data_IF_734048049096
#
_entry.id   IF_734048049096
#
_cell.length_a   1.000
_cell.length_b   1.000
_cell.length_c   1.000
_cell.angle_alpha   90.00
_cell.angle_beta   90.00
_cell.angle_gamma   90.00
#
_symmetry.space_group_name_H-M   'P 1'
#
loop_
_entity.id
_entity.type
_entity.pdbx_description
1 polymer ?
#
# COMPACT_ATOMS: atom_id res chain seq x y z
N UNK A 1 -14.78 0.84 -44.87
CA UNK A 1 -14.40 0.99 -43.81
C UNK A 1 -13.06 0.99 -43.39
N UNK A 2 -12.48 1.79 -43.43
CA UNK A 2 -10.74 1.27 -43.35
C UNK A 2 -10.49 0.81 -41.48
N UNK A 3 -10.47 -0.70 -41.10
CA UNK A 3 -10.28 -0.63 -40.15
C UNK A 3 -8.69 -0.37 -39.83
N UNK A 4 -8.57 0.71 -38.77
CA UNK A 4 -7.28 0.79 -38.14
C UNK A 4 -6.57 -0.54 -37.85
N UNK A 5 -5.58 -0.50 -38.68
CA UNK A 5 -4.61 -1.48 -38.55
C UNK A 5 -4.09 -1.15 -36.93
N UNK A 6 -4.53 -2.07 -35.46
CA UNK A 6 -4.15 -2.18 -34.23
C UNK A 6 -2.89 -3.19 -34.33
N UNK A 7 -1.76 -2.37 -34.07
CA UNK A 7 -0.49 -3.00 -33.58
C UNK A 7 -0.87 -3.91 -32.66
N UNK A 8 -0.15 -5.38 -32.48
CA UNK A 8 0.25 -6.33 -31.15
C UNK A 8 1.07 -5.51 -30.74
N UNK A 9 1.35 -5.00 -30.41
CA UNK A 9 2.73 -3.88 -30.01
C UNK A 9 1.55 -2.94 -28.85
N UNK A 10 0.55 -2.59 -29.52
CA UNK A 10 -0.28 -1.57 -28.66
C UNK A 10 -1.23 -2.49 -27.78
N UNK A 11 -1.87 -3.61 -28.38
CA UNK A 11 -2.88 -4.44 -27.51
C UNK A 11 -2.08 -4.91 -26.33
N UNK A 12 -0.67 -5.11 -26.16
CA UNK A 12 -0.67 -5.79 -25.32
C UNK A 12 0.08 -4.64 -24.07
N UNK A 13 0.71 -3.97 -24.84
CA UNK A 13 1.91 -2.84 -23.98
C UNK A 13 0.82 -1.63 -22.99
N UNK A 14 0.11 -1.14 -23.69
CA UNK A 14 -0.92 -0.47 -23.50
C UNK A 14 -1.63 -0.29 -22.14
N UNK A 15 -2.30 -1.74 -22.05
CA UNK A 15 -3.15 -2.03 -21.06
C UNK A 15 -1.86 -2.58 -19.66
N UNK A 16 -0.68 -3.32 -19.74
CA UNK A 16 0.14 -3.33 -18.98
C UNK A 16 1.17 -2.20 -18.56
N UNK A 17 0.96 -0.65 -19.43
CA UNK A 17 1.09 0.38 -18.88
C UNK A 17 0.07 1.08 -17.97
N UNK A 18 -1.40 0.42 -18.15
CA UNK A 18 -2.00 1.61 -17.31
C UNK A 18 -1.98 0.50 -16.28
N UNK A 19 -2.32 -1.09 -15.85
CA UNK A 19 -1.95 -1.28 -14.58
C UNK A 19 -0.76 -0.78 -13.86
N UNK A 20 0.45 -0.67 -14.38
CA UNK A 20 1.43 -0.32 -13.92
C UNK A 20 1.67 1.00 -13.40
N UNK A 21 0.86 1.95 -13.39
CA UNK A 21 0.33 3.33 -13.31
C UNK A 21 -0.54 3.43 -12.77
N UNK A 22 -1.64 2.73 -12.70
CA UNK A 22 -2.87 2.18 -11.64
C UNK A 22 -2.42 1.77 -10.30
N UNK A 23 -1.22 0.76 -10.54
CA UNK A 23 -0.54 -0.05 -9.40
C UNK A 23 0.78 0.84 -8.54
N UNK A 24 1.38 1.79 -9.13
CA UNK A 24 1.58 2.57 -8.87
C UNK A 24 1.63 3.61 -7.84
N UNK A 25 0.13 4.34 -8.50
CA UNK A 25 -0.70 5.27 -7.78
C UNK A 25 -1.66 5.07 -6.62
N UNK A 26 -1.92 3.80 -7.05
CA UNK A 26 -2.40 3.24 -5.71
C UNK A 26 -1.48 2.84 -4.57
N UNK A 27 -0.19 2.53 -4.49
CA UNK A 27 0.40 2.26 -3.72
C UNK A 27 0.74 3.45 -2.90
N UNK A 28 1.25 4.84 -3.92
CA UNK A 28 1.22 6.27 -2.91
C UNK A 28 0.23 6.61 -2.39
N UNK A 29 -0.90 6.13 -2.94
CA UNK A 29 -2.25 6.94 -1.85
C UNK A 29 -2.37 5.61 -1.02
N UNK A 30 -2.34 4.62 -0.88
CA UNK A 30 -2.14 3.64 0.22
C UNK A 30 -0.79 4.05 1.01
N UNK A 31 0.24 4.23 1.12
CA UNK A 31 1.32 4.91 1.78
C UNK A 31 0.87 6.11 2.78
N UNK A 32 0.33 6.96 1.71
CA UNK A 32 -0.42 8.38 2.17
C UNK A 32 -1.58 8.28 3.41
N UNK A 33 -2.44 7.27 3.03
CA UNK A 33 -3.74 6.77 3.85
C UNK A 33 -2.73 6.13 5.73
N UNK A 34 -1.64 5.47 5.14
CA UNK A 34 -1.37 4.62 6.13
C UNK A 34 -0.54 5.92 7.20
N UNK A 35 0.00 6.37 6.73
CA UNK A 35 0.94 7.76 7.23
C UNK A 35 -0.47 8.75 8.12
N UNK A 36 -1.19 9.12 7.59
CA UNK A 36 -2.50 9.89 8.27
C UNK A 36 -3.30 8.74 9.61
N UNK A 37 -3.16 7.56 9.48
CA UNK A 37 -4.02 6.89 10.23
C UNK A 37 -3.09 6.88 11.45
N UNK A 38 -1.24 6.55 11.50
CA UNK A 38 -0.20 6.71 12.13
C UNK A 38 -0.34 8.01 12.77
N UNK A 39 -0.15 9.21 12.11
CA UNK A 39 0.34 10.17 12.43
C UNK A 39 -1.01 11.05 13.67
N UNK A 40 -2.36 10.57 13.34
CA UNK A 40 -3.58 10.22 14.59
C UNK A 40 -3.51 9.53 15.44
N UNK A 41 -2.81 8.45 15.09
CA UNK A 41 -2.91 7.23 16.37
C UNK A 41 -1.76 8.30 17.22
N UNK A 42 -0.72 8.19 16.64
CA UNK A 42 0.56 9.15 17.62
C UNK A 42 0.14 10.14 18.22
N UNK A 43 -0.47 11.33 17.53
CA UNK A 43 -1.17 12.34 18.22
C UNK A 43 -1.78 12.01 19.75
N UNK A 44 -3.19 11.14 19.36
CA UNK A 44 -4.14 10.45 20.46
C UNK A 44 -3.17 10.39 21.26
N UNK A 45 -2.18 9.37 21.68
CA UNK A 45 -1.63 8.37 22.71
C UNK A 45 -0.49 9.67 23.33
N UNK A 46 -0.01 10.42 22.71
CA UNK A 46 0.75 11.55 23.24
C UNK A 46 0.34 13.11 23.98
N UNK A 47 -0.95 13.24 23.63
CA UNK A 47 -1.97 14.32 23.87
C UNK A 47 -2.86 13.94 25.49
N UNK A 48 -2.89 12.75 25.26
CA UNK A 48 -4.03 12.16 25.95
C UNK A 48 -2.79 11.61 27.76
N UNK A 49 -1.94 10.80 26.84
CA UNK A 49 -1.03 10.17 27.95
C UNK A 49 -0.27 11.64 28.92
N UNK A 50 0.27 12.38 28.15
CA UNK A 50 0.84 13.88 28.65
C UNK A 50 -0.26 14.21 29.75
N UNK A 51 -1.77 14.09 29.32
CA UNK A 51 -3.28 15.09 29.90
C UNK A 51 -3.33 14.45 31.41
N UNK A 52 -3.36 13.10 31.27
CA UNK A 52 -3.47 11.92 32.58
C UNK A 52 -2.17 11.98 33.17
N UNK A 53 -1.03 11.71 32.91
CA UNK A 53 -0.06 11.97 33.90
C UNK A 53 0.33 12.77 34.43
N UNK A 54 0.29 14.16 33.37
CA UNK A 54 0.35 15.53 33.95
C UNK A 54 -0.83 15.88 35.16
N UNK A 55 -1.83 15.02 35.00
CA UNK A 55 -3.06 15.48 36.12
C UNK A 55 -2.55 15.01 37.26
N UNK A 56 -2.48 13.55 37.32
CA UNK A 56 -2.12 12.48 38.16
C UNK A 56 -1.05 13.26 39.14
N UNK A 57 -0.01 13.67 38.54
CA UNK A 57 1.46 14.01 39.08
C UNK A 57 0.96 15.43 39.64
N UNK A 58 0.50 16.26 39.28
CA UNK A 58 -0.55 17.86 40.30
C UNK A 58 -1.16 17.06 40.98
N UNK A 59 -2.37 16.18 40.97
CA UNK A 59 -2.94 15.61 42.05
C UNK A 59 -2.11 15.16 43.12
N UNK A 60 -0.80 14.62 42.77
CA UNK A 60 -0.37 14.02 43.99
C UNK A 60 0.48 15.22 44.74
N UNK A 61 1.05 16.15 44.36
CA UNK A 61 1.92 17.21 45.03
C UNK A 61 0.62 17.99 45.32
N UNK A 62 -0.26 18.28 44.95
CA UNK A 62 -1.53 19.06 45.55
C UNK A 62 -1.58 18.31 47.12
N UNK A 63 -1.78 16.70 46.96
CA UNK A 63 -2.21 16.05 48.08
C UNK A 63 -0.87 15.97 48.91
N UNK A 64 0.41 15.96 48.61
CA UNK A 64 1.50 16.15 49.88
C UNK A 64 1.59 17.14 50.14
N UNK A 65 1.45 18.87 49.84
CA UNK A 65 1.25 19.99 49.88
C UNK A 65 0.41 19.57 51.48
N UNK A 66 -1.23 19.25 51.18
CA UNK A 66 -1.98 19.36 52.27
C UNK A 66 -1.58 17.95 53.41
N UNK A 67 -0.78 17.16 52.73
CA UNK A 67 -0.35 16.08 53.99
C UNK A 67 0.98 16.86 54.88
N UNK A 68 1.73 17.24 54.29
CA UNK A 68 2.61 18.22 55.21
C UNK A 68 2.45 19.14 56.38
N UNK A 69 1.58 19.74 55.76
CA UNK A 69 0.46 20.66 56.31
C UNK A 69 -0.20 20.20 57.71
N UNK A 70 -0.90 19.04 57.75
CA UNK A 70 -1.04 18.47 58.40
C UNK A 70 -0.02 17.78 59.49
N UNK A 71 0.96 17.28 58.76
CA UNK A 71 2.21 16.95 59.72
C UNK A 71 2.82 18.09 60.65
N UNK A 72 2.82 19.20 60.12
CA UNK A 72 3.24 20.37 60.87
C UNK A 72 2.68 20.71 62.39
N UNK A 73 1.31 19.91 62.47
CA UNK A 73 0.54 20.15 63.29
C UNK A 73 0.91 19.22 64.54
N UNK A 74 1.52 17.95 64.51
CA UNK A 74 1.39 16.54 65.07
C UNK A 74 3.25 16.97 65.66
N UNK A 75 4.21 18.23 65.08
CA UNK A 75 5.35 18.29 64.73
C UNK A 75 5.35 18.80 66.73
N UNK A 76 6.84 17.95 67.25
CA UNK A 76 6.86 17.91 68.66
C UNK A 76 8.09 18.71 68.85
N UNK A 77 8.50 19.24 67.93
CA UNK A 77 9.96 20.23 68.08
C UNK A 77 10.14 21.14 66.72
N UNK A 78 10.41 22.69 67.22
CA UNK A 78 10.80 23.30 66.36
C UNK A 78 11.51 23.07 65.20
N UNK A 79 12.72 22.26 65.27
CA UNK A 79 13.37 22.09 64.03
C UNK A 79 12.53 21.60 63.29
N UNK A 80 11.88 20.24 63.38
CA UNK A 80 10.77 19.89 62.62
C UNK A 80 10.09 20.45 61.88
N UNK A 81 9.16 21.66 62.75
CA UNK A 81 8.81 22.04 62.34
C UNK A 81 9.00 23.22 61.11
N UNK A 82 10.04 24.06 61.25
CA UNK A 82 10.58 24.93 60.57
C UNK A 82 11.21 23.79 58.84
N UNK A 83 11.75 22.49 59.08
CA UNK A 83 11.45 21.40 58.10
C UNK A 83 10.60 21.35 57.62
N UNK A 84 9.94 21.10 57.87
CA UNK A 84 7.91 21.05 57.39
C UNK A 84 7.45 22.43 56.33
N UNK A 85 8.04 23.69 56.92
CA UNK A 85 7.63 24.68 56.64
C UNK A 85 8.50 24.99 55.18
N UNK A 86 9.94 24.61 55.28
CA UNK A 86 10.05 24.66 54.36
C UNK A 86 9.96 23.50 53.07
N UNK A 87 9.60 22.03 53.34
CA UNK A 87 9.20 21.06 52.56
C UNK A 87 7.72 21.85 51.58
N UNK A 88 6.58 22.31 52.47
CA UNK A 88 5.86 23.06 52.54
C UNK A 88 5.81 23.57 51.02
N UNK A 89 6.99 24.85 51.15
CA UNK A 89 7.13 25.88 50.14
C UNK A 89 8.01 25.45 48.65
N UNK A 90 8.79 24.09 49.01
CA UNK A 90 9.50 22.88 47.80
C UNK A 90 8.28 23.15 47.23
N UNK A 91 7.28 22.29 47.85
CA UNK A 91 5.92 21.18 46.96
C UNK A 91 5.20 22.29 46.39
N UNK A 92 4.69 23.42 46.55
CA UNK A 92 4.06 24.72 46.28
C UNK A 92 4.52 24.92 45.01
N UNK A 93 6.25 25.66 45.12
CA UNK A 93 6.75 26.06 44.22
C UNK A 93 7.25 25.04 42.94
N UNK A 94 7.30 23.59 43.16
CA UNK A 94 7.27 22.34 42.30
C UNK A 94 5.55 22.57 41.82
N UNK A 95 4.35 22.37 42.11
CA UNK A 95 3.17 22.38 41.90
C UNK A 95 3.12 23.69 41.05
N UNK A 96 3.48 24.94 41.60
CA UNK A 96 3.40 25.89 40.67
C UNK A 96 4.06 25.73 39.55
N UNK A 97 5.46 25.66 38.71
CA UNK A 97 5.60 25.55 37.85
C UNK A 97 4.86 24.23 36.60
N UNK A 98 4.68 23.33 37.71
CA UNK A 98 3.78 22.22 36.49
C UNK A 98 2.11 22.62 36.57
N UNK A 99 2.02 23.25 36.82
CA UNK A 99 0.42 23.97 36.64
C UNK A 99 1.14 25.06 35.82
N UNK A 100 2.23 25.72 35.20
CA UNK A 100 2.21 26.86 34.10
C UNK A 100 2.98 25.38 33.25
N UNK A 101 3.47 24.48 33.37
CA UNK A 101 3.61 24.05 32.11
C UNK A 101 2.26 23.09 31.76
N UNK A 102 1.78 22.87 32.52
CA UNK A 102 0.30 22.32 32.04
C UNK A 102 -0.51 23.30 30.95
N UNK A 103 -0.91 24.50 31.90
CA UNK A 103 -1.29 25.80 31.07
C UNK A 103 -1.21 25.85 29.65
N UNK A 104 0.16 25.86 29.25
CA UNK A 104 0.44 26.03 27.77
C UNK A 104 -0.21 25.20 26.53
N UNK A 105 -0.52 23.42 27.41
CA UNK A 105 -0.93 22.29 26.35
C UNK A 105 -2.69 22.16 27.04
N UNK A 106 -3.22 23.37 27.75
CA UNK A 106 -4.31 23.10 28.33
C UNK A 106 -5.20 23.08 27.42
N UNK A 107 -6.36 21.94 27.30
CA UNK A 107 -7.43 21.42 26.32
C UNK A 107 -8.13 22.59 26.42
N UNK A 108 -9.04 23.40 26.07
CA UNK A 108 -10.01 23.83 25.69
C UNK A 108 -11.33 23.70 26.46
N UNK A 109 -12.05 22.47 26.53
CA UNK A 109 -12.85 22.37 27.54
C UNK A 109 -12.57 21.60 28.45
N UNK A 110 -11.01 22.00 29.36
CA UNK A 110 -10.88 22.14 30.54
C UNK A 110 -11.04 23.64 31.12
N UNK A 111 -10.44 24.09 30.47
CA UNK A 111 -9.92 26.09 31.11
C UNK A 111 -11.26 26.51 32.02
N UNK A 112 -12.31 25.90 31.93
CA UNK A 112 -13.33 26.29 33.34
C UNK A 112 -12.90 25.52 34.60
N UNK A 113 -12.71 23.99 34.34
CA UNK A 113 -12.49 23.41 35.04
C UNK A 113 -10.42 23.50 36.43
N UNK A 114 -10.02 24.08 35.15
CA UNK A 114 -8.68 24.53 35.65
C UNK A 114 -8.59 25.88 36.15
N UNK A 115 -9.62 26.50 35.73
CA UNK A 115 -9.60 27.86 36.58
C UNK A 115 -9.92 27.98 37.75
N UNK A 116 -11.06 26.68 37.93
CA UNK A 116 -11.24 26.63 39.27
C UNK A 116 -10.35 25.83 40.06
N UNK A 117 -10.10 24.72 40.09
CA UNK A 117 -8.60 24.66 40.31
C UNK A 117 -8.00 25.45 40.70
N UNK A 118 -7.36 26.55 40.12
CA UNK A 118 -6.48 27.47 40.29
C UNK A 118 -6.63 28.73 41.51
N UNK A 119 -8.24 28.42 41.35
CA UNK A 119 -8.57 29.45 42.67
C UNK A 119 -8.79 28.47 43.50
N UNK A 120 -9.63 27.15 44.04
CA UNK A 120 -9.39 26.48 45.15
C UNK A 120 -7.87 26.66 46.01
N UNK A 121 -6.94 26.32 44.83
CA UNK A 121 -5.58 26.26 44.93
C UNK A 121 -4.93 27.40 46.02
N UNK A 122 -4.47 28.72 45.12
CA UNK A 122 -4.82 29.92 45.77
C UNK A 122 -5.27 29.76 47.13
N UNK A 123 -6.85 29.74 47.35
CA UNK A 123 -7.79 29.51 48.86
C UNK A 123 -6.22 28.23 49.18
N UNK A 124 -5.98 27.47 49.12
CA UNK A 124 -5.16 26.27 50.15
C UNK A 124 -4.03 27.13 50.11
N UNK A 125 -3.21 27.30 49.77
CA UNK A 125 -2.17 28.00 49.83
C UNK A 125 -2.36 28.89 50.90
N UNK A 126 -3.64 30.10 51.31
CA UNK A 126 -3.23 31.33 52.32
C UNK A 126 -3.48 30.49 53.38
N UNK A 127 -4.78 29.36 53.37
CA UNK A 127 -4.98 28.87 54.73
C UNK A 127 -4.39 28.06 55.48
N UNK A 128 -3.39 27.17 54.52
CA UNK A 128 -2.11 26.29 54.52
C UNK A 128 -0.83 27.46 55.14
N UNK A 129 -0.68 28.61 54.74
CA UNK A 129 0.01 29.56 55.82
C UNK A 129 -0.63 29.90 56.96
N UNK A 130 -1.65 30.38 57.47
CA UNK A 130 -2.41 30.23 58.56
C UNK A 130 -2.59 29.09 59.28
N UNK A 131 -2.65 27.99 59.05
CA UNK A 131 -2.38 26.90 59.64
C UNK A 131 -0.51 26.59 60.13
N UNK A 132 0.16 27.20 59.04
CA UNK A 132 1.52 26.85 59.72
C UNK A 132 1.70 27.46 60.82
N UNK A 133 0.95 29.54 60.63
CA UNK A 133 1.33 30.41 61.71
C UNK A 133 0.41 29.63 62.70
N UNK A 134 -0.79 29.19 62.99
CA UNK A 134 -1.38 28.51 64.20
C UNK A 134 -0.75 27.78 64.84
N UNK A 135 -0.20 26.63 64.08
CA UNK A 135 0.45 25.42 64.87
C UNK A 135 1.97 25.87 65.23
N UNK A 136 2.50 27.04 64.33
CA UNK A 136 3.97 26.98 65.66
C UNK A 136 3.54 27.96 66.53
N UNK A 137 2.32 28.79 66.63
CA UNK A 137 2.27 29.76 67.76
C UNK A 137 1.52 28.43 68.82
N UNK A 138 1.65 27.58 68.90
CA UNK A 138 1.05 26.18 69.76
C UNK A 138 -0.84 26.54 69.78
N UNK A 139 -0.65 27.02 68.88
CA UNK A 139 -2.14 26.97 68.92
C UNK A 139 -3.10 25.78 67.84
N UNK A 140 -2.64 24.63 68.59
CA UNK A 140 -2.96 23.89 67.11
C UNK A 140 -4.55 23.06 67.11
N UNK A 141 -5.15 23.35 68.38
CA UNK A 141 -6.78 23.68 67.95
C UNK A 141 -7.48 24.30 66.72
N UNK A 142 -6.47 25.10 66.78
CA UNK A 142 -7.27 26.48 65.89
C UNK A 142 -6.50 25.85 64.36
N UNK A 143 -4.77 25.67 64.54
CA UNK A 143 -4.81 24.63 63.16
C UNK A 143 -5.30 23.78 62.86
N UNK A 144 -5.81 22.33 63.38
CA UNK A 144 -6.53 21.29 63.20
C UNK A 144 -7.85 21.77 62.99
N UNK A 145 -8.91 22.77 63.31
CA UNK A 145 -10.22 23.17 62.83
C UNK A 145 -9.65 23.77 61.43
N UNK A 146 -8.65 24.59 61.24
CA UNK A 146 -8.54 24.72 59.61
C UNK A 146 -8.14 23.56 58.12
N UNK A 147 -7.53 22.69 59.12
CA UNK A 147 -6.99 20.84 58.24
C UNK A 147 -7.99 20.88 58.26
N UNK A 148 -9.34 20.62 59.09
CA UNK A 148 -10.84 19.84 58.69
C UNK A 148 -12.09 20.69 57.95
N UNK A 149 -11.77 21.83 58.21
CA UNK A 149 -12.77 23.04 57.67
C UNK A 149 -12.15 22.95 56.16
N UNK A 150 -11.98 24.45 55.84
CA UNK A 150 -11.24 25.26 54.78
C UNK A 150 -10.13 24.42 53.76
N UNK A 151 -9.18 23.88 54.55
CA UNK A 151 -8.44 23.15 53.60
C UNK A 151 -8.93 21.75 53.13
N UNK A 152 -9.57 21.08 53.31
CA UNK A 152 -10.15 20.20 53.34
C UNK A 152 -10.93 20.28 52.44
N UNK A 153 -11.67 21.19 52.64
CA UNK A 153 -12.53 21.75 51.26
C UNK A 153 -12.25 22.50 50.18
N UNK A 154 -10.91 23.52 49.88
CA UNK A 154 -10.16 23.46 48.93
C UNK A 154 -9.86 22.10 48.44
N UNK A 155 -8.69 21.22 48.94
CA UNK A 155 -8.02 20.02 48.74
C UNK A 155 -9.31 19.47 48.11
N UNK A 156 -11.03 19.04 48.46
CA UNK A 156 -12.01 18.79 48.13
C UNK A 156 -11.90 19.11 46.43
N UNK A 157 -12.02 20.51 46.55
CA UNK A 157 -12.51 20.86 45.33
C UNK A 157 -11.44 20.85 44.07
N UNK A 158 -10.43 21.01 44.49
CA UNK A 158 -9.43 21.00 43.86
C UNK A 158 -9.26 19.02 43.04
N UNK A 159 -9.69 18.25 43.91
CA UNK A 159 -9.99 16.78 43.70
C UNK A 159 -11.34 16.80 42.38
N UNK A 160 -11.96 16.92 42.47
CA UNK A 160 -13.09 17.48 41.72
C UNK A 160 -13.03 17.87 40.85
N UNK A 161 -11.96 18.93 40.08
CA UNK A 161 -11.63 19.56 39.21
C UNK A 161 -10.64 18.48 38.17
N UNK A 162 -10.06 18.03 39.44
CA UNK A 162 -8.90 16.87 38.25
C UNK A 162 -9.93 16.28 37.79
N UNK A 163 -10.28 15.33 38.63
CA UNK A 163 -11.67 14.22 38.28
C UNK A 163 -12.12 14.59 36.72
N UNK A 164 -12.65 15.85 36.94
CA UNK A 164 -13.36 16.31 35.54
C UNK A 164 -12.30 16.35 34.49
N UNK A 165 -11.28 17.31 34.76
CA UNK A 165 -10.28 17.14 33.49
C UNK A 165 -10.22 15.76 33.13
N UNK A 166 -9.61 15.17 34.11
CA UNK A 166 -9.34 13.62 33.39
C UNK A 166 -11.00 12.79 33.04
N UNK A 167 -11.49 13.05 33.39
CA UNK A 167 -12.90 12.47 32.52
C UNK A 167 -12.99 13.05 31.33
N UNK A 168 -12.80 14.35 31.19
CA UNK A 168 -13.09 14.80 29.83
C UNK A 168 -11.42 14.26 29.07
N UNK A 169 -10.46 13.93 29.46
CA UNK A 169 -9.17 13.70 28.32
C UNK A 169 -9.68 11.95 27.84
N UNK A 170 -10.35 11.09 29.66
CA UNK A 170 -11.00 9.51 28.91
C UNK A 170 -12.01 10.36 27.79
N UNK A 171 -12.64 10.79 28.25
CA UNK A 171 -14.05 11.42 26.88
C UNK A 171 -13.20 11.61 25.57
N UNK A 172 -12.36 12.32 25.41
CA UNK A 172 -11.70 12.70 24.20
C UNK A 172 -11.06 11.35 23.39
N UNK A 173 -10.13 10.49 24.66
CA UNK A 173 -9.53 9.49 23.97
C UNK A 173 -10.83 8.21 23.48
N UNK A 174 -11.54 8.37 23.92
CA UNK A 174 -12.93 7.11 23.30
C UNK A 174 -13.58 8.02 22.24
N UNK A 175 -13.67 9.21 21.74
CA UNK A 175 -13.81 9.95 20.89
C UNK A 175 -13.03 9.88 19.30
N UNK A 176 -11.76 10.26 19.82
CA UNK A 176 -10.47 10.27 19.17
C UNK A 176 -10.01 8.55 18.43
N UNK A 177 -9.85 7.58 19.48
CA UNK A 177 -10.09 6.34 19.21
C UNK A 177 -10.99 6.08 18.20
N UNK A 178 -12.24 6.48 18.24
CA UNK A 178 -13.77 5.55 17.64
C UNK A 178 -13.14 6.38 16.18
N UNK A 179 -12.65 7.49 15.68
CA UNK A 179 -12.62 8.37 14.69
C UNK A 179 -10.82 7.85 14.25
N UNK A 180 -10.11 7.35 14.48
CA UNK A 180 -9.00 6.10 14.29
C UNK A 180 -9.73 5.16 13.89
N UNK A 181 -10.39 4.41 14.33
CA UNK A 181 -11.29 3.58 13.78
C UNK A 181 -12.11 3.39 12.62
N UNK A 182 -12.95 4.27 12.90
CA UNK A 182 -14.14 4.87 11.10
C UNK A 182 -12.66 5.34 10.31
N UNK A 183 -11.70 6.11 10.38
CA UNK A 183 -10.42 6.09 9.22
C UNK A 183 -10.32 4.67 8.83
N UNK A 184 -9.50 4.50 9.60
CA UNK A 184 -8.59 2.48 9.66
C UNK A 184 -9.77 1.93 8.54
N UNK A 185 -11.44 1.93 9.18
CA UNK A 185 -12.15 1.27 8.37
C UNK A 185 -12.72 1.75 6.82
N UNK A 186 -12.37 2.94 6.77
CA UNK A 186 -12.87 4.09 5.56
C UNK A 186 -11.28 3.52 4.47
N UNK A 187 -9.98 4.05 4.95
CA UNK A 187 -8.77 3.20 4.02
C UNK A 187 -9.25 1.79 4.05
N UNK A 188 -9.38 0.54 5.06
CA UNK A 188 -9.46 -0.57 4.11
C UNK A 188 -10.49 -0.93 3.26
N UNK A 189 -11.76 -0.50 3.24
CA UNK A 189 -12.69 -0.43 2.42
C UNK A 189 -12.04 0.14 1.23
N UNK A 190 -11.28 1.46 0.60
CA UNK A 190 -11.20 1.94 -0.27
C UNK A 190 -10.07 0.95 -0.53
N UNK A 191 -8.80 0.25 0.27
CA UNK A 191 -7.82 -0.60 -0.23
C UNK A 191 -8.85 -1.40 -1.17
N UNK A 192 -9.32 -2.26 -0.20
CA UNK A 192 -10.52 -3.27 -0.93
C UNK A 192 -10.84 -3.21 -2.77
N UNK A 193 -11.53 -2.05 -2.61
CA UNK A 193 -11.94 -1.36 -4.04
C UNK A 193 -10.96 -1.46 -4.75
N UNK A 194 -9.91 -0.80 -4.65
CA UNK A 194 -8.68 -0.40 -5.73
C UNK A 194 -8.06 -2.35 -5.95
N UNK A 195 -8.34 -3.23 -4.88
CA UNK A 195 -7.52 -4.50 -5.31
C UNK A 195 -7.92 -4.95 -6.32
N UNK A 196 -9.66 -4.91 -5.95
CA UNK A 196 -10.99 -5.72 -6.52
C UNK A 196 -10.41 -4.96 -8.42
N UNK A 197 -10.75 -3.72 -8.03
CA UNK A 197 -10.13 -3.09 -9.59
C UNK A 197 -9.04 -3.11 -10.22
N UNK A 198 -7.90 -3.59 -9.62
CA UNK A 198 -6.94 -3.97 -10.22
C UNK A 198 -7.05 -5.55 -10.67
N UNK A 199 -7.65 -6.71 -10.02
CA UNK A 199 -7.93 -7.77 -10.36
C UNK A 199 -8.78 -8.10 -11.47
N UNK A 200 -9.74 -7.10 -11.64
CA UNK A 200 -10.50 -7.08 -13.03
C UNK A 200 -10.05 -6.16 -13.86
N UNK A 201 -8.94 -5.45 -13.82
CA UNK A 201 -8.23 -4.67 -14.75
C UNK A 201 -7.20 -5.86 -15.84
N UNK A 202 -7.00 -6.62 -14.60
CA UNK A 202 -5.79 -7.66 -14.88
C UNK A 202 -6.49 -8.69 -15.64
N UNK A 203 -7.81 -9.34 -15.62
CA UNK A 203 -8.53 -10.22 -15.87
C UNK A 203 -8.78 -9.78 -17.50
N UNK A 204 -9.14 -8.64 -17.75
CA UNK A 204 -9.72 -7.74 -18.97
C UNK A 204 -8.83 -8.30 -19.56
N UNK A 205 -7.14 -7.70 -19.44
CA UNK A 205 -6.16 -7.75 -19.97
C UNK A 205 -5.32 -8.98 -20.26
N UNK A 206 -5.58 -9.91 -19.44
CA UNK A 206 -5.28 -11.24 -20.00
C UNK A 206 -6.19 -11.89 -21.05
N UNK A 207 -7.73 -11.96 -21.34
CA UNK A 207 -8.74 -12.23 -22.00
C UNK A 207 -8.28 -11.65 -22.77
N UNK A 208 -8.51 -10.52 -23.15
CA UNK A 208 -7.92 -9.55 -24.43
C UNK A 208 -6.62 -10.32 -24.98
N UNK A 209 -5.74 -10.19 -24.74
CA UNK A 209 -4.37 -11.15 -24.99
C UNK A 209 -4.57 -12.26 -25.35
N UNK A 210 -5.43 -13.28 -24.42
CA UNK A 210 -5.70 -14.56 -24.75
C UNK A 210 -6.43 -14.33 -26.06
N UNK A 211 -7.49 -13.54 -26.18
CA UNK A 211 -8.29 -13.68 -27.91
C UNK A 211 -8.06 -13.17 -28.92
N UNK A 212 -6.90 -11.80 -28.57
CA UNK A 212 -6.58 -11.13 -29.89
C UNK A 212 -5.08 -11.83 -30.02
N UNK A 213 -4.40 -12.70 -29.20
CA UNK A 213 -3.41 -13.04 -29.66
C UNK A 213 -2.94 -14.48 -29.50
N UNK A 214 -3.06 -15.05 -28.57
CA UNK A 214 -2.61 -16.32 -28.45
C UNK A 214 -3.57 -17.19 -29.19
N UNK A 215 -5.05 -17.07 -29.52
CA UNK A 215 -6.03 -17.84 -30.43
C UNK A 215 -5.44 -17.75 -31.48
N UNK A 216 -5.00 -16.53 -32.11
CA UNK A 216 -4.90 -16.18 -33.59
C UNK A 216 -3.63 -16.87 -33.83
N UNK A 217 -2.66 -17.01 -33.01
CA UNK A 217 -1.24 -17.61 -33.25
C UNK A 217 -1.36 -19.12 -33.15
N UNK A 218 -2.22 -19.76 -32.31
CA UNK A 218 -2.24 -20.82 -32.40
C UNK A 218 -3.16 -21.52 -33.62
N UNK A 219 -3.94 -20.65 -34.15
CA UNK A 219 -4.43 -21.19 -35.43
C UNK A 219 -3.84 -21.10 -36.76
N UNK A 220 -3.09 -19.89 -36.75
CA UNK A 220 -1.84 -20.17 -37.89
C UNK A 220 -0.56 -21.19 -37.29
N UNK A 221 -0.39 -21.92 -36.31
CA UNK A 221 0.60 -22.89 -35.47
C UNK A 221 0.23 -24.16 -36.44
N UNK A 222 -1.02 -24.41 -36.31
CA UNK A 222 -2.04 -25.69 -35.91
C UNK A 222 -1.99 -25.88 -37.95
N UNK A 223 -2.36 -24.96 -38.83
CA UNK A 223 -2.34 -24.65 -40.37
C UNK A 223 -1.07 -25.11 -40.87
N UNK A 224 -0.03 -24.60 -40.10
CA UNK A 224 1.69 -24.56 -40.37
C UNK A 224 2.25 -26.14 -40.70
N UNK A 225 1.80 -26.66 -39.07
CA UNK A 225 1.62 -28.09 -38.59
C UNK A 225 1.11 -28.80 -39.31
N UNK A 226 0.25 -29.03 -40.23
CA UNK A 226 -0.63 -29.17 -41.01
C UNK A 226 -0.46 -29.58 -42.56
N UNK A 227 0.98 -28.37 -42.99
CA UNK A 227 1.05 -28.58 -44.12
C UNK A 227 2.61 -29.25 -44.00
N UNK A 228 3.29 -29.19 -42.71
CA UNK A 228 4.64 -29.43 -42.76
C UNK A 228 4.43 -31.28 -42.55
N UNK A 229 3.27 -31.26 -42.09
CA UNK A 229 3.22 -32.87 -41.93
C UNK A 229 2.75 -33.61 -43.66
N UNK A 230 1.99 -32.95 -44.28
CA UNK A 230 1.43 -33.33 -45.54
C UNK A 230 2.45 -33.37 -46.50
N UNK A 231 3.50 -32.82 -46.44
CA UNK A 231 4.57 -32.76 -46.78
C UNK A 231 5.43 -33.93 -46.39
N UNK A 232 5.59 -34.08 -45.34
CA UNK A 232 6.51 -35.75 -44.65
C UNK A 232 5.95 -36.89 -44.94
N UNK A 233 4.78 -36.69 -45.58
CA UNK A 233 3.89 -37.87 -45.28
C UNK A 233 3.30 -38.16 -47.29
N UNK A 234 4.50 -37.63 -47.94
CA UNK A 234 4.05 -37.55 -49.48
C UNK A 234 2.97 -37.08 -49.95
N UNK A 235 2.06 -36.51 -48.99
CA UNK A 235 1.14 -36.04 -49.70
C UNK A 235 0.82 -34.23 -49.90
N UNK A 236 2.25 -33.84 -49.82
CA UNK A 236 2.40 -32.38 -49.82
C UNK A 236 1.32 -31.63 -51.21
N UNK A 237 0.29 -31.02 -50.03
CA UNK A 237 -0.01 -29.67 -50.94
C UNK A 237 0.12 -28.69 -50.66
N UNK A 238 1.37 -27.63 -51.71
CA UNK A 238 2.01 -26.66 -51.86
C UNK A 238 1.12 -25.48 -52.16
N UNK A 239 -0.50 -25.74 -52.39
CA UNK A 239 -1.41 -25.06 -52.78
C UNK A 239 -2.03 -24.42 -51.56
N UNK A 240 -1.97 -25.20 -50.28
CA UNK A 240 -2.45 -24.51 -49.17
C UNK A 240 -1.65 -23.35 -48.62
N UNK A 241 -2.55 -22.82 -48.15
CA UNK A 241 -2.40 -20.78 -47.92
C UNK A 241 -3.01 -21.02 -45.81
N UNK A 242 -2.10 -20.39 -45.58
CA UNK A 242 -2.74 -20.76 -43.88
C UNK A 242 -3.41 -19.19 -43.91
N UNK A 243 -4.69 -19.31 -43.09
CA UNK A 243 -6.09 -18.77 -43.17
C UNK A 243 -5.61 -17.47 -42.31
N UNK A 244 -5.65 -15.57 -42.74
CA UNK A 244 -5.25 -15.01 -41.90
C UNK A 244 -6.62 -14.09 -41.65
N UNK A 245 -6.26 -14.37 -40.08
CA UNK A 245 -7.59 -14.00 -39.10
C UNK A 245 -7.55 -12.33 -38.40
N UNK A 246 -6.44 -11.94 -38.59
CA UNK A 246 -6.11 -10.49 -38.47
C UNK A 246 -5.78 -9.47 -39.35
N UNK A 247 -5.66 -8.03 -38.65
CA UNK A 247 -4.71 -7.62 -39.26
C UNK A 247 -3.54 -6.58 -38.64
N UNK A 248 -2.97 -7.58 -37.95
CA UNK A 248 -2.09 -7.16 -37.65
C UNK A 248 -0.57 -8.06 -37.27
N UNK A 249 0.17 -7.91 -37.10
CA UNK A 249 1.93 -8.85 -37.15
C UNK A 249 1.31 -9.44 -37.29
N UNK A 250 0.40 -10.68 -36.57
CA UNK A 250 0.39 -12.01 -37.12
C UNK A 250 -0.21 -12.24 -38.41
N UNK A 251 -0.89 -11.28 -39.17
CA UNK A 251 -1.17 -10.95 -40.27
C UNK A 251 0.26 -10.76 -41.37
N UNK A 252 0.63 -10.19 -40.87
CA UNK A 252 2.16 -10.10 -41.83
C UNK A 252 3.23 -11.59 -41.70
N UNK A 253 3.14 -12.09 -40.79
CA UNK A 253 3.67 -13.41 -40.32
C UNK A 253 3.17 -13.80 -41.41
N UNK A 254 1.55 -14.13 -41.61
CA UNK A 254 0.75 -15.49 -42.42
C UNK A 254 1.18 -14.99 -43.77
N UNK A 255 0.82 -13.73 -44.04
CA UNK A 255 1.40 -13.48 -45.76
C UNK A 255 2.39 -13.71 -45.71
N UNK A 256 3.68 -13.75 -45.10
CA UNK A 256 5.12 -13.52 -45.30
C UNK A 256 4.99 -15.61 -45.44
N UNK A 257 4.49 -16.12 -44.90
CA UNK A 257 4.11 -17.44 -44.70
C UNK A 257 3.69 -18.15 -46.14
N UNK A 258 2.89 -17.55 -46.66
CA UNK A 258 1.53 -17.74 -47.61
C UNK A 258 2.66 -17.40 -48.84
N UNK A 259 3.66 -16.19 -49.06
CA UNK A 259 4.54 -16.30 -49.87
C UNK A 259 5.80 -16.71 -50.32
N UNK A 260 6.26 -17.52 -49.11
CA UNK A 260 7.27 -18.24 -49.10
C UNK A 260 6.92 -20.05 -49.49
N UNK A 261 5.38 -20.41 -49.02
CA UNK A 261 4.86 -21.59 -50.07
C UNK A 261 4.81 -20.89 -51.66
N UNK A 262 4.46 -19.51 -51.64
CA UNK A 262 4.41 -19.67 -53.32
C UNK A 262 5.30 -19.71 -54.23
N UNK A 263 6.63 -19.21 -53.24
CA UNK A 263 7.88 -19.22 -53.87
C UNK A 263 8.44 -20.28 -53.92
N UNK A 264 7.85 -21.82 -53.01
CA UNK A 264 8.30 -23.28 -53.13
C UNK A 264 7.71 -23.75 -54.47
N UNK A 265 6.31 -23.30 -54.57
CA UNK A 265 5.45 -24.40 -55.47
C UNK A 265 6.21 -24.07 -56.98
N UNK A 266 6.39 -22.85 -57.15
CA UNK A 266 6.72 -22.33 -58.26
C UNK A 266 8.53 -23.12 -58.21
N UNK A 267 9.36 -23.06 -57.18
CA UNK A 267 10.67 -23.91 -57.38
C UNK A 267 10.21 -24.98 -57.91
N UNK A 268 9.15 -26.06 -57.33
CA UNK A 268 8.80 -27.46 -57.38
C UNK A 268 8.46 -27.20 -59.17
N UNK A 269 7.65 -26.69 -59.34
CA UNK A 269 6.60 -26.82 -61.10
C UNK A 269 8.25 -26.71 -62.04
N UNK A 270 9.42 -25.90 -61.74
CA UNK A 270 10.25 -25.80 -62.45
C UNK A 270 11.44 -27.05 -62.24
N UNK A 271 11.20 -27.65 -61.37
CA UNK A 271 12.02 -29.04 -60.98
C UNK A 271 11.24 -29.79 -61.71
N UNK A 272 10.24 -30.05 -61.84
CA UNK A 272 9.01 -30.87 -62.86
C UNK A 272 9.70 -30.71 -64.60
N UNK A 273 9.19 -29.39 -64.48
CA UNK A 273 9.52 -28.92 -66.13
C UNK A 273 10.83 -29.37 -66.46
N UNK A 274 12.13 -29.07 -66.06
CA UNK A 274 13.67 -29.11 -65.95
C UNK A 274 13.93 -31.18 -65.82
N UNK A 275 13.08 -31.64 -65.47
CA UNK A 275 12.83 -33.44 -64.83
C UNK A 275 12.52 -33.93 -66.34
N UNK A 276 10.65 -33.20 -67.08
CA UNK A 276 10.81 -33.48 -68.52
C UNK A 276 11.45 -33.24 -69.49
N UNK A 277 11.76 -32.40 -69.37
CA UNK A 277 12.89 -32.08 -70.65
C UNK A 277 14.05 -33.02 -70.70
N UNK A 278 14.64 -33.03 -69.39
CA UNK A 278 16.00 -34.24 -69.00
C UNK A 278 15.14 -35.65 -69.63
N UNK A 279 14.03 -36.23 -69.29
CA UNK A 279 13.59 -37.39 -69.67
C UNK A 279 13.45 -37.18 -71.35
N UNK A 280 13.20 -36.52 -71.75
CA UNK A 280 13.14 -35.91 -73.26
C UNK A 280 14.25 -35.95 -73.78
N UNK A 281 15.31 -35.68 -73.42
CA UNK A 281 16.54 -35.78 -73.81
C UNK A 281 17.52 -37.19 -73.85
N UNK A 282 17.11 -37.52 -72.77
CA UNK A 282 17.66 -38.66 -72.50
C UNK A 282 16.69 -40.11 -73.24
N UNK A 283 15.81 -39.45 -73.69
CA UNK A 283 14.83 -40.74 -74.97
C UNK A 283 15.74 -40.21 -75.87
N UNK A 284 15.92 -39.20 -76.43
CA UNK A 284 16.50 -38.43 -77.22
C UNK A 284 17.85 -39.26 -77.40
N UNK A 285 19.11 -39.10 -77.02
CA UNK A 285 20.45 -40.25 -76.23
C UNK A 285 19.66 -41.35 -76.82
N UNK A 286 18.98 -41.87 -76.05
CA UNK A 286 18.66 -43.45 -76.58
C UNK A 286 18.36 -43.98 -77.64
N UNK A 287 17.69 -43.12 -78.13
CA UNK A 287 17.04 -43.37 -79.92
C UNK A 287 18.29 -42.75 -80.75
N UNK A 288 19.17 -41.93 -80.67
CA UNK A 288 20.16 -42.04 -81.63
C UNK A 288 21.31 -42.80 -81.12
N UNK A 289 21.89 -43.23 -79.71
CA UNK A 289 22.39 -44.57 -79.73
C UNK A 289 22.12 -45.35 -80.21
N UNK A 290 20.88 -46.10 -80.42
CA UNK A 290 20.16 -47.38 -80.96
C UNK A 290 20.28 -47.09 -82.44
N UNK A 291 20.48 -45.93 -83.35
CA UNK A 291 20.38 -45.55 -84.54
C UNK A 291 22.27 -45.90 -85.04
N UNK A 292 22.43 -45.03 -84.19
CA UNK A 292 24.30 -45.54 -84.16
C UNK A 292 24.87 -46.61 -84.29
N UNK A 293 24.15 -47.57 -83.50
CA UNK A 293 24.59 -48.89 -83.27
C UNK A 293 24.03 -49.97 -84.12
N UNK A 294 22.32 -49.04 -85.17
CA UNK A 294 22.22 -50.02 -86.00
C UNK A 294 23.24 -49.57 -87.03
N UNK A 295 23.60 -48.43 -87.50
CA UNK A 295 24.49 -47.99 -88.68
C UNK A 295 26.22 -48.49 -88.56
N UNK A 296 26.53 -48.93 -87.02
CA UNK A 296 27.56 -49.45 -87.00
C UNK A 296 27.39 -51.11 -87.32
N UNK A 297 26.38 -51.79 -86.94
CA UNK A 297 26.04 -53.20 -87.28
C UNK A 297 26.30 -52.77 -88.98
N UNK A 298 25.48 -51.84 -89.71
CA UNK A 298 25.49 -51.93 -91.09
C UNK A 298 26.30 -51.61 -91.92
N UNK A 299 27.43 -50.82 -91.24
CA UNK A 299 29.33 -50.52 -92.00
C UNK A 299 29.93 -52.02 -91.29
N UNK A 300 29.42 -52.56 -90.46
CA UNK A 300 30.33 -53.99 -90.20
C UNK A 300 30.20 -54.92 -90.91
N UNK A 301 28.81 -55.04 -91.64
CA UNK A 301 28.04 -55.75 -92.72
C UNK A 301 28.99 -55.83 -94.13
N UNK A 302 29.24 -54.09 -94.62
CA UNK A 302 29.60 -53.63 -95.66
C UNK A 302 31.46 -53.50 -95.65
N UNK A 303 31.61 -54.03 -94.64
CA UNK A 303 32.95 -54.45 -94.54
C UNK A 303 33.79 -56.04 -94.23
N UNK A 304 32.86 -56.79 -94.28
CA UNK A 304 32.83 -57.81 -94.51
C UNK A 304 32.58 -58.72 -96.24
N UNK A 305 32.14 -57.99 -96.70
CA UNK A 305 32.17 -58.02 -98.31
C UNK A 305 33.59 -57.76 -98.77
#
# INVERSE_FOLDING_TARGET
MNKKRLSLKYIILVPVIILGIVSVVSNIWSMNSLKRVNDTATKIVEENLYNITSLSEIQKEASAIHRLALSHIIASDFDSMVALVDSVRAEEAKLDAMLDEYSKRLPKDDEQAFSQFISSYEGLKHEIANLLAYSGNSKKTAAYELANGAISEYSSDMDVQIETMMSNAGTQSEKASAELAAKYSSARVRGMFIIMLILVLLFVTLYGVFMLVIRKLNVATKEIKGIIKGIDDRQGDLTRRITILSNDEVADLGNGINTFMEKLQNIMRLIIINSQKLEAVVGEVQQNLHTSNDSAADLSAVTEE
#
